data_IF_224959111316
#
_entry.id   IF_224959111316
#
_cell.length_a   1.000
_cell.length_b   1.000
_cell.length_c   1.000
_cell.angle_alpha   90.00
_cell.angle_beta   90.00
_cell.angle_gamma   90.00
#
_symmetry.space_group_name_H-M   'P 1'
#
loop_
_entity.id
_entity.type
_entity.pdbx_description
1 polymer ?
#
# COMPACT_ATOMS: atom_id res chain seq x y z
N UNK A 1 -10.19 5.75 2.92
CA UNK A 1 -9.64 4.71 2.48
C UNK A 1 -8.34 4.87 1.60
N UNK A 2 -7.02 4.86 1.68
CA UNK A 2 -6.44 4.87 0.72
C UNK A 2 -6.71 4.36 -0.73
N UNK A 3 -5.64 5.17 -1.24
CA UNK A 3 -5.81 5.04 -2.85
C UNK A 3 -5.53 3.63 -3.37
N UNK A 4 -6.10 2.78 -3.98
CA UNK A 4 -5.85 1.20 -4.45
C UNK A 4 -4.99 1.80 -5.62
N UNK A 5 -4.60 2.58 -6.57
CA UNK A 5 -4.48 2.40 -7.98
C UNK A 5 -2.37 3.30 -7.42
N UNK A 6 -2.62 4.26 -6.83
CA UNK A 6 -1.52 4.52 -6.22
C UNK A 6 -0.45 3.68 -5.83
N UNK A 7 -0.66 2.66 -4.79
CA UNK A 7 -0.19 1.71 -4.79
C UNK A 7 0.26 0.37 -5.55
N UNK A 8 -0.60 0.54 -6.31
CA UNK A 8 -0.89 -1.15 -7.20
C UNK A 8 0.48 -0.54 -8.42
N UNK A 9 -0.24 0.88 -8.74
CA UNK A 9 1.04 1.11 -10.20
C UNK A 9 2.67 1.43 -9.65
N UNK A 10 2.60 2.14 -8.34
CA UNK A 10 3.98 2.40 -7.79
C UNK A 10 4.76 1.04 -7.54
N UNK A 11 4.15 -0.21 -7.05
CA UNK A 11 4.74 -0.92 -6.80
C UNK A 11 5.14 -1.64 -8.24
N UNK A 12 4.41 -2.16 -9.23
CA UNK A 12 4.97 -2.07 -10.38
C UNK A 12 6.17 -1.50 -10.75
N UNK A 13 6.21 0.05 -10.83
CA UNK A 13 6.81 0.63 -11.21
C UNK A 13 8.90 0.61 -10.72
N UNK A 14 8.15 0.29 -9.11
CA UNK A 14 9.07 -0.24 -8.18
C UNK A 14 9.96 -1.47 -8.61
N UNK A 15 8.82 -2.59 -8.69
CA UNK A 15 9.35 -4.02 -8.93
C UNK A 15 10.24 -3.80 -10.71
N UNK A 16 9.87 -3.14 -11.47
CA UNK A 16 10.55 -3.74 -12.75
C UNK A 16 12.08 -2.34 -12.78
N UNK A 17 12.31 -1.55 -11.63
CA UNK A 17 13.16 -0.97 -11.38
C UNK A 17 14.18 -1.66 -10.71
N UNK A 18 13.67 -3.03 -9.62
CA UNK A 18 14.55 -4.18 -9.07
C UNK A 18 15.60 -4.38 -10.21
N UNK A 19 16.82 -4.65 -9.67
CA UNK A 19 18.28 -5.54 -10.07
C UNK A 19 17.54 -7.09 -10.50
N UNK A 20 17.80 -7.85 -10.82
CA UNK A 20 17.34 -9.33 -11.52
C UNK A 20 17.71 -10.00 -10.49
N UNK A 21 18.74 -10.09 -9.14
CA UNK A 21 19.20 -10.71 -7.70
C UNK A 21 17.67 -10.23 -6.81
N UNK A 22 17.13 -9.11 -6.83
CA UNK A 22 15.96 -8.92 -6.20
C UNK A 22 15.02 -9.35 -6.73
N UNK A 23 14.77 -9.25 -7.91
CA UNK A 23 13.47 -9.75 -8.80
C UNK A 23 13.03 -11.31 -8.66
N UNK A 24 14.66 -11.86 -8.44
CA UNK A 24 13.92 -13.29 -8.17
C UNK A 24 14.01 -13.80 -6.82
N UNK A 25 14.24 -13.14 -5.66
CA UNK A 25 13.90 -13.04 -4.57
C UNK A 25 12.08 -13.07 -4.39
N UNK A 26 11.16 -12.28 -5.10
CA UNK A 26 9.74 -12.80 -5.41
C UNK A 26 9.15 -13.32 -6.07
N UNK A 27 9.47 -14.70 -5.50
CA UNK A 27 8.80 -15.61 -5.66
C UNK A 27 7.25 -15.69 -6.38
N UNK A 28 6.08 -14.48 -6.09
CA UNK A 28 4.94 -14.51 -6.14
C UNK A 28 5.22 -12.92 -6.28
N UNK A 29 4.87 -12.72 -7.68
CA UNK A 29 4.37 -11.61 -8.13
C UNK A 29 2.73 -11.48 -7.20
N UNK A 30 1.87 -11.98 -7.27
CA UNK A 30 0.27 -11.81 -6.58
C UNK A 30 0.25 -11.48 -5.12
N UNK A 31 1.34 -11.96 -4.52
CA UNK A 31 1.36 -11.66 -3.03
C UNK A 31 1.73 -10.60 -2.92
N UNK A 32 3.43 -10.03 -3.91
CA UNK A 32 3.89 -8.69 -3.93
C UNK A 32 2.73 -7.56 -4.06
N UNK A 33 2.14 -7.87 -5.17
CA UNK A 33 1.21 -6.65 -5.37
C UNK A 33 -0.51 -6.51 -4.82
N UNK A 34 -0.50 -7.55 -3.56
CA UNK A 34 -1.36 -7.80 -3.09
C UNK A 34 -0.74 -6.86 -1.41
N UNK A 35 0.62 -7.50 -1.16
CA UNK A 35 1.46 -6.87 -0.45
C UNK A 35 1.50 -5.25 -0.45
N UNK A 36 1.61 -4.52 -1.36
CA UNK A 36 1.48 -3.12 -2.18
C UNK A 36 0.38 -2.47 -1.67
N UNK A 37 -0.56 -3.14 -1.20
CA UNK A 37 -1.93 -2.35 -0.62
C UNK A 37 -1.68 -2.61 0.88
N UNK A 38 -0.37 -2.87 1.72
CA UNK A 38 -0.37 -2.96 2.74
C UNK A 38 -1.43 -3.14 3.87
N UNK A 39 -1.06 -1.91 4.90
CA UNK A 39 -2.27 -2.26 6.08
C UNK A 39 -3.71 -2.00 5.56
N UNK A 40 -4.21 -1.36 4.53
CA UNK A 40 -5.27 -0.58 4.07
C UNK A 40 -6.33 -1.92 4.12
N UNK A 41 -5.61 -3.03 3.47
CA UNK A 41 -6.62 -4.36 3.12
C UNK A 41 -7.30 -4.69 4.44
N UNK A 42 -6.41 -4.46 5.89
CA UNK A 42 -7.20 -4.71 7.12
C UNK A 42 -8.56 -3.63 7.59
N UNK A 43 -8.36 -2.26 7.24
CA UNK A 43 -9.27 -1.68 7.42
C UNK A 43 -11.05 -2.31 7.07
N UNK A 44 -11.16 -3.41 6.11
CA UNK A 44 -12.35 -4.41 6.05
C UNK A 44 -12.20 -5.16 6.88
N UNK A 45 -11.28 -5.61 7.73
CA UNK A 45 -11.47 -6.96 8.59
C UNK A 45 -12.37 -6.73 9.78
N UNK A 46 -12.66 -5.77 10.06
CA UNK A 46 -13.68 -5.71 11.32
C UNK A 46 -14.73 -4.78 10.47
N UNK A 47 -16.16 -4.58 11.01
CA UNK A 47 -17.32 -4.14 10.22
C UNK A 47 -17.38 -3.54 11.43
N UNK A 48 -17.23 -3.56 12.80
CA UNK A 48 -17.42 -2.89 14.54
C UNK A 48 -16.77 -1.07 14.34
N UNK A 49 -17.71 -0.25 14.36
CA UNK A 49 -16.73 1.06 14.63
C UNK A 49 -15.78 0.86 16.26
N UNK A 50 -14.76 0.12 16.46
CA UNK A 50 -14.53 0.05 17.67
C UNK A 50 -13.12 0.54 17.50
N UNK A 51 -12.23 1.17 18.50
CA UNK A 51 -10.97 1.67 18.61
C UNK A 51 -9.89 0.72 17.55
N UNK A 52 -10.34 -0.62 17.92
CA UNK A 52 -9.63 -1.76 17.72
C UNK A 52 -9.29 -2.03 16.01
N UNK A 53 -9.57 -0.93 14.98
CA UNK A 53 -9.41 -1.45 13.64
C UNK A 53 -7.75 -1.78 13.18
N UNK A 54 -8.40 -2.90 12.31
CA UNK A 54 -6.42 -3.37 12.72
C UNK A 54 -5.61 -3.10 11.57
N UNK A 55 -6.22 -2.05 10.31
CA UNK A 55 -5.35 -0.82 9.39
C UNK A 55 -4.80 -0.30 10.20
N UNK A 56 -6.04 0.44 11.09
CA UNK A 56 -5.55 1.84 11.89
C UNK A 56 -4.04 1.60 12.52
N UNK A 57 -4.37 0.36 12.99
CA UNK A 57 -3.54 -0.04 14.43
C UNK A 57 -1.91 -0.20 13.64
N UNK A 58 -2.33 -1.00 12.27
CA UNK A 58 -0.98 -1.25 11.61
C UNK A 58 0.16 -0.06 11.32
N UNK A 59 -1.19 0.93 10.63
CA UNK A 59 0.01 2.01 10.03
C UNK A 59 0.13 3.19 11.60
N UNK A 60 -0.20 2.59 12.77
CA UNK A 60 0.47 3.52 14.22
C UNK A 60 1.59 2.59 14.60
N UNK A 61 2.25 1.50 14.28
CA UNK A 61 3.00 0.78 14.51
C UNK A 61 4.28 1.64 13.97
N UNK A 62 5.56 1.42 14.96
CA UNK A 62 6.82 1.56 14.64
C UNK A 62 6.83 0.52 12.95
N UNK A 63 7.41 1.32 11.30
CA UNK A 63 7.44 0.90 10.66
C UNK A 63 8.61 -0.17 11.00
N UNK A 64 9.87 -0.02 11.33
CA UNK A 64 10.83 -0.96 11.79
C UNK A 64 10.14 -2.29 12.41
N UNK A 65 9.25 -2.13 13.18
CA UNK A 65 8.93 -3.22 14.35
C UNK A 65 7.63 -4.33 13.65
N UNK A 66 7.28 -3.33 12.28
CA UNK A 66 6.40 -4.28 11.73
C UNK A 66 7.20 -4.69 10.52
N UNK A 67 7.55 -4.31 9.72
CA UNK A 67 9.02 -4.87 9.11
C UNK A 67 9.74 -6.14 9.50
N UNK A 68 10.31 -5.99 10.80
CA UNK A 68 11.14 -7.03 11.48
C UNK A 68 10.34 -8.64 11.73
N UNK A 69 8.38 -7.98 11.80
CA UNK A 69 8.03 -9.55 11.90
C UNK A 69 7.40 -10.12 10.33
N UNK A 70 7.09 -8.79 9.29
CA UNK A 70 7.04 -9.62 8.23
C UNK A 70 7.57 -9.88 7.24
N UNK A 71 9.03 -9.81 7.54
CA UNK A 71 9.82 -10.76 7.20
C UNK A 71 9.95 -11.92 7.26
N UNK A 72 9.66 -12.60 8.51
CA UNK A 72 9.19 -13.71 9.07
C UNK A 72 8.04 -14.61 8.53
N UNK A 73 7.56 -13.93 8.23
CA UNK A 73 6.08 -14.16 7.20
C UNK A 73 6.93 -14.50 5.33
N UNK A 74 5.93 -14.30 4.58
CA UNK A 74 5.71 -13.98 3.02
C UNK A 74 7.19 -13.31 2.58
N UNK A 75 7.87 -13.49 2.49
CA UNK A 75 9.13 -12.08 1.64
C UNK A 75 8.47 -11.39 0.70
N UNK A 76 7.87 -12.51 -0.55
CA UNK A 76 7.00 -11.27 -1.48
C UNK A 76 6.25 -10.73 -0.94
N UNK A 77 5.04 -10.69 0.09
CA UNK A 77 4.02 -10.39 0.53
C UNK A 77 4.45 -8.81 1.42
N UNK A 78 5.88 -8.90 1.73
CA UNK A 78 6.51 -7.94 3.05
C UNK A 78 7.27 -7.19 1.90
N UNK A 79 8.06 -7.68 0.77
CA UNK A 79 8.08 -6.59 -0.06
C UNK A 79 7.22 -5.37 -0.88
N UNK A 80 6.20 -6.57 -0.87
CA UNK A 80 4.90 -5.40 -1.36
C UNK A 80 4.51 -4.95 -0.30
N UNK A 81 4.22 -4.86 0.77
CA UNK A 81 4.16 -4.34 1.72
C UNK A 81 5.41 -2.68 1.99
N UNK A 82 6.31 -3.08 1.87
CA UNK A 82 7.34 -2.16 1.61
C UNK A 82 7.36 -0.64 0.28
N UNK A 83 6.77 -1.38 -0.77
CA UNK A 83 6.45 -0.05 -1.48
C UNK A 83 5.18 0.32 -0.99
N UNK A 84 3.97 0.02 0.03
CA UNK A 84 3.34 0.61 0.41
C UNK A 84 3.47 1.96 1.59
N UNK A 85 4.24 1.16 2.57
CA UNK A 85 5.41 2.11 3.46
C UNK A 85 6.00 3.34 2.47
N UNK A 86 6.77 3.16 1.53
CA UNK A 86 7.41 4.16 0.85
C UNK A 86 6.28 5.28 0.34
N UNK A 87 5.59 4.50 -0.15
CA UNK A 87 3.77 5.88 -0.42
C UNK A 87 3.95 6.37 0.51
N UNK A 88 3.34 5.84 1.16
CA UNK A 88 2.80 6.33 2.91
C UNK A 88 3.69 7.10 3.28
N UNK A 89 4.84 7.19 3.84
CA UNK A 89 6.09 7.96 4.54
C UNK A 89 6.58 9.20 3.63
N UNK A 90 6.25 8.80 2.23
CA UNK A 90 6.96 10.25 1.10
C UNK A 90 5.53 10.91 0.88
N UNK A 91 4.51 10.49 0.42
CA UNK A 91 3.31 11.31 -0.28
C UNK A 91 2.55 11.85 0.68
N UNK A 92 2.01 11.04 1.69
CA UNK A 92 1.54 11.46 2.55
C UNK A 92 1.46 13.11 3.33
N UNK A 93 2.37 13.42 3.30
CA UNK A 93 2.24 15.10 4.07
C UNK A 93 2.03 15.71 3.00
N UNK A 94 1.92 15.42 1.20
CA UNK A 94 1.11 16.26 0.39
C UNK A 94 -0.03 16.33 0.27
N UNK A 95 -0.67 15.01 0.53
CA UNK A 95 -2.28 14.78 0.71
C UNK A 95 -2.98 15.55 1.82
N UNK A 96 -1.93 15.55 3.36
CA UNK A 96 -2.03 16.36 4.60
C UNK A 96 -2.25 17.60 4.26
N UNK A 97 -0.92 18.38 3.09
CA UNK A 97 -1.30 20.26 2.81
C UNK A 97 -2.26 19.87 2.70
N UNK A 98 -2.53 19.81 1.56
CA UNK A 98 -3.92 19.65 0.44
C UNK A 98 -5.34 19.43 1.62
N UNK A 99 -5.41 18.64 2.08
CA UNK A 99 -6.48 18.72 3.14
C UNK A 99 -6.24 19.40 4.35
N UNK A 100 -5.65 20.03 4.73
CA UNK A 100 -5.62 21.62 5.50
C UNK A 100 -5.82 22.73 4.61
N UNK A 101 -5.88 22.94 3.16
CA UNK A 101 -6.56 23.74 2.56
C UNK A 101 -8.44 24.21 2.49
N UNK A 102 -8.71 22.51 2.62
CA UNK A 102 -9.90 22.22 2.00
C UNK A 102 -10.75 22.42 2.94
N UNK A 103 -12.28 22.55 3.56
CA UNK A 103 -13.58 22.41 4.32
C UNK A 103 -13.87 21.11 3.81
N UNK A 104 -13.61 20.37 3.43
CA UNK A 104 -14.47 19.25 2.48
C UNK A 104 -14.21 17.58 3.11
N UNK A 105 -14.89 17.37 4.02
CA UNK A 105 -13.98 15.84 4.62
C UNK A 105 -14.01 14.89 3.67
N UNK A 106 -14.28 15.06 2.33
CA UNK A 106 -13.65 14.33 1.30
C UNK A 106 -12.27 14.46 0.77
N UNK A 107 -11.58 15.55 0.79
CA UNK A 107 -10.76 16.21 0.62
C UNK A 107 -9.34 15.35 0.74
N UNK A 108 -9.25 14.29 1.47
CA UNK A 108 -8.39 13.31 1.65
C UNK A 108 -8.37 12.40 0.65
N UNK A 109 -9.38 11.82 0.56
CA UNK A 109 -10.02 10.61 -0.37
C UNK A 109 -10.11 10.98 -1.79
N UNK A 110 -10.14 12.33 -1.82
CA UNK A 110 -10.32 12.57 -3.74
C UNK A 110 -8.90 13.20 -3.85
N UNK A 111 -8.05 13.81 -3.09
CA UNK A 111 -6.88 13.53 -3.46
C UNK A 111 -5.74 12.64 -3.49
N UNK A 112 -5.79 11.31 -2.38
CA UNK A 112 -5.62 10.09 -2.93
C UNK A 112 -5.99 9.42 -4.56
N UNK A 113 -6.78 9.64 -4.52
CA UNK A 113 -7.70 9.14 -6.13
C UNK A 113 -7.39 9.69 -7.16
N UNK A 114 -7.49 10.82 -7.21
CA UNK A 114 -6.01 11.78 -8.29
C UNK A 114 -4.41 10.83 -8.25
N UNK A 115 -4.39 11.31 -7.28
CA UNK A 115 -2.80 10.76 -7.14
C UNK A 115 -2.84 9.76 -7.94
N UNK A 116 -3.88 8.65 -7.66
CA UNK A 116 -3.34 7.53 -8.77
C UNK A 116 -3.39 7.56 -10.03
N UNK A 117 -4.23 8.39 -10.69
CA UNK A 117 -4.78 8.73 -11.91
C UNK A 117 -3.24 9.64 -12.36
N UNK A 118 -2.85 10.49 -11.56
CA UNK A 118 -1.67 11.00 -11.84
C UNK A 118 0.03 10.01 -12.09
N UNK A 119 -0.12 9.31 -11.08
CA UNK A 119 1.09 8.37 -11.09
C UNK A 119 0.95 7.49 -12.50
N UNK A 120 -0.43 7.15 -12.80
CA UNK A 120 -0.64 5.95 -13.92
C UNK A 120 -0.45 6.88 -15.20
N UNK A 121 -0.58 7.98 -15.22
CA UNK A 121 -0.80 8.67 -16.30
C UNK A 121 0.96 9.16 -16.19
N UNK A 122 1.68 9.41 -15.26
CA UNK A 122 3.07 9.83 -15.63
C UNK A 122 3.61 8.85 -16.14
N UNK A 123 3.76 7.37 -15.42
CA UNK A 123 4.31 5.88 -16.32
C UNK A 123 4.02 5.51 -17.11
N UNK A 124 2.93 6.00 -17.28
CA UNK A 124 1.98 5.39 -19.01
C UNK A 124 1.06 4.10 -18.47
N UNK A 125 0.87 3.66 -17.32
CA UNK A 125 0.66 2.41 -16.87
C UNK A 125 -0.73 2.24 -16.84
N UNK A 126 -1.18 1.28 -16.80
CA UNK A 126 -2.70 1.34 -17.00
C UNK A 126 -3.65 0.64 -15.51
N UNK A 127 -4.08 1.31 -14.87
CA UNK A 127 -4.91 0.87 -13.51
C UNK A 127 -5.61 -0.52 -13.61
N UNK A 128 -5.13 -1.16 -12.89
CA UNK A 128 -5.46 -2.58 -12.76
C UNK A 128 -6.39 -2.79 -11.15
N UNK A 129 -7.27 -3.90 -10.64
CA UNK A 129 -7.29 -3.84 -9.67
C UNK A 129 -7.35 -5.59 -9.66
N UNK A 130 -6.88 -6.08 -9.11
CA UNK A 130 -6.17 -7.74 -8.68
C UNK A 130 -7.58 -8.36 -8.99
N UNK A 131 -7.78 -9.46 -9.92
CA UNK A 131 -8.44 -10.40 -10.19
C UNK A 131 -9.41 -11.25 -8.29
N UNK A 132 -10.16 -11.31 -8.14
CA UNK A 132 -10.96 -11.96 -6.99
C UNK A 132 -10.23 -13.47 -6.47
N UNK A 133 -10.44 -13.60 -7.95
CA UNK A 133 -10.02 -15.48 -7.52
C UNK A 133 -8.40 -15.44 -7.38
N UNK A 134 -7.60 -14.63 -7.78
CA UNK A 134 -6.04 -14.04 -7.61
C UNK A 134 -5.84 -13.57 -6.09
N UNK A 135 -6.25 -12.80 -5.85
CA UNK A 135 -6.81 -12.03 -4.08
C UNK A 135 -7.23 -12.92 -2.96
N UNK A 136 -8.11 -14.33 -2.96
CA UNK A 136 -8.16 -15.17 -2.64
C UNK A 136 -7.38 -16.35 -2.60
N UNK A 137 -6.84 -16.39 -3.20
CA UNK A 137 -5.55 -17.44 -3.28
C UNK A 137 -4.39 -17.00 -2.47
N UNK A 138 -4.37 -15.77 -2.30
CA UNK A 138 -3.49 -15.74 -1.05
C UNK A 138 -3.72 -15.31 0.07
N UNK A 139 -5.15 -15.83 0.72
CA UNK A 139 -5.38 -15.93 1.82
C UNK A 139 -4.43 -16.48 2.83
N UNK A 140 -4.01 -17.65 2.59
CA UNK A 140 -2.90 -18.40 3.65
C UNK A 140 -2.06 -17.99 4.14
N UNK A 141 -0.93 -17.16 3.39
CA UNK A 141 0.41 -16.72 3.19
C UNK A 141 0.01 -15.21 3.44
N UNK A 142 -0.79 -14.40 3.47
CA UNK A 142 -1.16 -13.33 4.15
C UNK A 142 -1.31 -13.63 5.65
N UNK A 143 -2.51 -14.80 6.12
CA UNK A 143 -2.80 -14.77 7.53
C UNK A 143 -1.78 -15.43 8.15
N UNK A 144 -0.21 -16.03 7.21
CA UNK A 144 0.94 -16.31 8.05
C UNK A 144 1.46 -15.70 8.48
N UNK A 145 1.75 -14.70 7.97
CA UNK A 145 2.49 -13.01 7.35
C UNK A 145 1.45 -12.21 8.61
N UNK A 146 0.72 -12.07 8.55
CA UNK A 146 -0.38 -10.82 9.52
C UNK A 146 -0.08 -11.45 11.23
N UNK A 147 -0.89 -12.52 10.97
CA UNK A 147 -0.29 -13.09 12.27
C UNK A 147 0.81 -12.66 13.43
N UNK A 148 1.71 -12.36 13.09
CA UNK A 148 2.82 -12.55 13.59
C UNK A 148 3.17 -10.63 14.04
N UNK A 149 1.69 -9.77 13.43
CA UNK A 149 1.92 -8.45 14.10
C UNK A 149 0.94 -8.50 14.91
N UNK A 150 -0.41 -9.61 14.65
CA UNK A 150 -1.80 -9.27 15.16
C UNK A 150 -2.08 -10.80 15.34
N UNK A 151 -1.56 -11.64 16.96
CA UNK A 151 -1.95 -12.74 16.65
C UNK A 151 -3.41 -12.89 16.91
N UNK A 152 -4.13 -11.89 17.13
CA UNK A 152 -5.41 -12.22 16.94
C UNK A 152 -6.48 -12.61 15.75
N UNK A 153 -5.65 -12.12 14.84
CA UNK A 153 -6.66 -12.54 13.42
C UNK A 153 -6.74 -13.54 13.28
N UNK A 154 -7.29 -14.67 12.26
CA UNK A 154 -7.70 -15.39 12.13
C UNK A 154 -7.89 -16.01 10.64
N UNK A 155 -7.84 -17.27 9.74
CA UNK A 155 -7.50 -17.67 8.57
C UNK A 155 -9.38 -17.45 7.76
N UNK A 156 -10.20 -17.31 8.73
CA UNK A 156 -11.33 -17.41 7.93
C UNK A 156 -11.83 -15.90 7.87
N UNK A 157 -11.14 -15.03 9.22
CA UNK A 157 -11.23 -13.26 9.44
C UNK A 157 -10.30 -12.70 7.90
N UNK A 158 -9.11 -13.51 7.78
CA UNK A 158 -8.36 -12.76 6.76
C UNK A 158 -9.15 -13.23 5.61
N UNK A 159 -9.49 -14.21 5.15
CA UNK A 159 -10.70 -14.20 3.68
C UNK A 159 -11.22 -14.12 4.01
N UNK A 160 -12.53 -13.51 4.86
CA UNK A 160 -13.83 -12.54 4.81
C UNK A 160 -13.03 -10.95 4.42
N UNK A 161 -12.11 -10.49 5.22
CA UNK A 161 -11.70 -9.36 5.04
C UNK A 161 -11.07 -9.28 3.49
N UNK A 162 -10.32 -10.33 3.00
CA UNK A 162 -9.90 -10.20 1.39
C UNK A 162 -11.06 -9.90 0.52
N UNK A 163 -12.06 -10.31 0.94
CA UNK A 163 -13.65 -10.71 -0.18
C UNK A 163 -14.37 -9.14 0.06
N UNK A 164 -14.38 -8.45 1.36
CA UNK A 164 -14.69 -7.24 1.22
C UNK A 164 -13.77 -6.08 1.20
N UNK A 165 -12.22 -6.58 1.25
CA UNK A 165 -11.80 -5.36 0.61
C UNK A 165 -11.64 -5.67 -1.24
N UNK A 166 -12.01 -6.51 -1.57
CA UNK A 166 -12.20 -6.92 -3.36
C UNK A 166 -13.66 -6.50 -3.53
N UNK A 167 -14.73 -6.15 -2.72
CA UNK A 167 -16.26 -5.53 -3.06
C UNK A 167 -16.23 -4.05 -3.10
N UNK A 168 -15.43 -3.45 -1.81
CA UNK A 168 -15.47 -2.42 -1.75
C UNK A 168 -14.60 -1.63 -2.67
N UNK A 169 -13.30 -1.53 -3.39
CA UNK A 169 -12.42 -1.46 -4.41
C UNK A 169 -13.39 -2.01 -5.52
N UNK A 170 -14.27 -2.80 -6.00
CA UNK A 170 -14.86 -2.90 -7.04
C UNK A 170 -15.98 -1.73 -7.30
N UNK A 171 -16.34 -1.14 -6.07
CA UNK A 171 -17.59 -0.51 -5.77
C UNK A 171 -17.18 0.96 -5.91
N UNK A 172 -15.65 1.45 -5.31
CA UNK A 172 -15.30 2.62 -5.37
C UNK A 172 -14.90 3.27 -6.35
N UNK A 173 -13.99 1.91 -7.24
CA UNK A 173 -13.43 1.97 -8.89
C UNK A 173 -14.71 1.52 -9.95
N UNK A 174 -15.36 1.41 -9.50
CA UNK A 174 -16.24 1.17 -10.88
C UNK A 174 -16.75 1.76 -11.85
N UNK A 175 -16.25 3.38 -11.71
CA UNK A 175 -16.25 3.76 -13.00
C UNK A 175 -14.98 4.49 -13.51
N UNK A 176 -14.34 4.31 -14.42
CA UNK A 176 -12.60 4.45 -15.05
C UNK A 176 -12.81 6.24 -15.13
N UNK A 177 -12.59 6.67 -13.97
CA UNK A 177 -12.31 8.40 -13.77
C UNK A 177 -11.02 8.42 -14.94
N UNK A 178 -11.42 9.77 -15.74
CA UNK A 178 -10.33 10.37 -16.51
C UNK A 178 -9.93 11.60 -16.08
N UNK A 179 -10.40 12.17 -15.33
CA UNK A 179 -10.09 13.37 -15.04
C UNK A 179 -10.16 13.94 -13.35
N UNK A 180 -9.14 14.56 -13.35
CA UNK A 180 -8.77 14.73 -11.44
C UNK A 180 -10.28 15.66 -11.37
N UNK A 181 -10.03 15.64 -10.17
CA UNK A 181 -11.29 16.22 -9.01
C UNK A 181 -10.76 17.25 -8.58
N UNK A 182 -9.76 16.87 -7.87
CA UNK A 182 -9.08 18.65 -7.13
C UNK A 182 -8.27 19.37 -7.71
N UNK A 183 -9.08 20.59 -7.08
CA UNK A 183 -7.92 21.96 -7.84
C UNK A 183 -6.78 22.04 -7.31
N UNK A 184 -5.74 21.25 -7.58
CA UNK A 184 -4.26 21.07 -7.42
C UNK A 184 -3.67 20.73 -8.64
N UNK A 185 -2.40 21.08 -8.76
CA UNK A 185 -1.05 21.03 -9.89
C UNK A 185 -0.57 20.08 -9.46
N UNK A 186 -0.89 18.66 -9.86
CA UNK A 186 -0.34 17.76 -10.01
C UNK A 186 0.84 16.96 -10.63
N UNK A 187 1.40 18.29 -11.72
CA UNK A 187 2.70 18.39 -12.06
C UNK A 187 3.85 18.44 -10.79
N UNK A 188 3.38 19.54 -9.92
CA UNK A 188 4.39 19.55 -8.95
C UNK A 188 4.84 18.44 -8.16
N UNK A 189 4.15 17.83 -8.29
CA UNK A 189 4.17 16.15 -7.66
C UNK A 189 5.23 15.37 -8.07
N UNK A 190 5.88 15.69 -9.31
CA UNK A 190 6.55 14.78 -10.25
C UNK A 190 7.39 14.00 -9.92
N UNK A 191 8.75 15.22 -9.38
CA UNK A 191 9.48 14.72 -8.66
C UNK A 191 9.60 13.90 -7.17
N UNK A 192 8.54 14.73 -6.26
CA UNK A 192 8.37 13.69 -5.11
C UNK A 192 7.42 12.18 -5.32
N UNK A 193 6.80 11.92 -6.48
CA UNK A 193 6.71 10.69 -7.33
C UNK A 193 7.56 9.87 -7.36
N UNK A 194 8.85 10.46 -8.16
CA UNK A 194 10.00 10.14 -8.29
C UNK A 194 11.03 9.55 -7.16
N UNK A 195 11.37 10.35 -6.56
CA UNK A 195 11.96 9.92 -4.82
C UNK A 195 11.19 8.89 -4.37
N UNK A 196 10.54 9.20 -4.26
CA UNK A 196 9.35 8.23 -3.65
C UNK A 196 9.50 6.30 -3.69
N UNK A 197 9.53 6.31 -5.36
CA UNK A 197 9.57 5.15 -6.21
C UNK A 197 11.42 4.88 -6.16
N UNK A 198 12.20 5.81 -6.21
CA UNK A 198 13.45 5.29 -5.48
C UNK A 198 13.49 4.89 -4.15
N UNK A 199 13.15 5.62 -3.08
CA UNK A 199 12.80 5.60 -1.61
C UNK A 199 12.38 3.92 -1.55
N UNK A 200 11.26 3.40 -2.55
CA UNK A 200 10.59 2.34 -2.54
C UNK A 200 11.47 1.33 -2.66
N UNK A 201 12.39 1.33 -3.87
CA UNK A 201 13.30 0.57 -4.15
C UNK A 201 14.58 0.34 -3.62
N UNK A 202 14.80 1.07 -2.73
CA UNK A 202 15.67 0.70 -1.30
C UNK A 202 14.66 0.36 -0.29
N UNK A 203 13.46 0.61 0.22
CA UNK A 203 12.88 0.00 0.92
C UNK A 203 12.82 -1.58 0.61
N UNK A 204 12.71 -2.18 -0.59
CA UNK A 204 12.07 -3.35 -0.74
C UNK A 204 13.49 -4.09 -0.85
N UNK A 205 14.74 -3.34 -0.95
CA UNK A 205 15.72 -4.31 -1.37
C UNK A 205 16.32 -4.78 -0.01
N UNK A 206 16.19 -3.81 1.26
CA UNK A 206 16.47 -3.76 2.90
C UNK A 206 15.57 -5.07 2.79
N UNK A 207 13.97 -4.97 2.51
CA UNK A 207 13.40 -6.44 3.27
C UNK A 207 13.70 -7.59 2.39
N UNK A 208 13.76 -7.73 0.74
CA UNK A 208 14.44 -8.65 0.48
C UNK A 208 16.00 -9.38 0.74
N UNK A 209 17.10 -8.44 1.44
CA UNK A 209 17.78 -8.71 1.76
C UNK A 209 18.13 -9.02 3.38
N UNK A 210 17.05 -8.97 3.89
CA UNK A 210 16.45 -8.65 5.39
C UNK A 210 16.99 -8.14 6.59
N UNK A 211 17.47 -7.22 6.12
CA UNK A 211 18.04 -6.29 7.12
C UNK A 211 17.48 -5.00 6.82
N UNK A 212 16.71 -5.15 8.02
CA UNK A 212 15.42 -3.85 8.48
C UNK A 212 16.70 -2.83 8.91
N UNK A 213 17.08 -1.44 8.07
CA UNK A 213 17.70 -0.62 8.36
C UNK A 213 16.86 0.02 8.86
N UNK A 214 17.15 0.79 9.88
CA UNK A 214 16.86 1.85 10.98
C UNK A 214 16.52 3.07 10.34
N UNK A 215 17.96 3.48 9.07
CA UNK A 215 17.11 5.25 8.66
C UNK A 215 16.43 4.94 7.55
N UNK A 216 16.32 3.99 7.17
CA UNK A 216 15.19 3.44 6.18
C UNK A 216 13.79 3.31 6.61
N UNK A 217 13.55 2.64 7.45
CA UNK A 217 12.52 2.50 8.48
C UNK A 217 12.11 3.15 9.38
N UNK A 218 12.78 4.54 9.78
CA UNK A 218 12.72 4.78 10.54
C UNK A 218 11.30 6.10 10.37
N UNK A 219 10.79 6.06 9.16
CA UNK A 219 10.01 6.75 8.79
C UNK A 219 8.60 6.34 9.57
N UNK A 220 7.41 7.07 10.20
CA UNK A 220 6.09 7.23 10.18
C UNK A 220 6.01 6.54 8.85
N UNK A 221 4.50 5.94 8.97
CA UNK A 221 3.81 5.40 7.53
C UNK A 221 2.80 6.81 7.36
N UNK A 222 2.18 7.38 8.58
CA UNK A 222 1.37 8.46 8.42
C UNK A 222 1.51 10.14 8.73
N UNK A 223 2.64 10.47 8.61
CA UNK A 223 3.73 11.88 8.98
C UNK A 223 2.45 13.02 8.57
N UNK A 224 2.16 13.37 9.90
CA UNK A 224 0.94 14.23 9.90
C UNK A 224 1.53 16.04 9.38
#
# INVERSE_FOLDING_TARGET
MPDYFSHGVAAEIIFEKLDTKHKSLIASKKLYFLGAQGGDVFFTYAMTPTESNIGRTMHKKSAAHLFERLILGNISYAAGFATHYALDSMLHPEVYAYEKTRRNPLAHTRFESDLGLFISRKYGLRRQILPKEILLSCTGPVYDSIKLIEPKVTLSGVERCLKRYFAYTRFIYRTKKQDYKCDYDFAGLSESVDKTVEFGVTAVKCVLDKNIDAEVFGKEFLNK
#
